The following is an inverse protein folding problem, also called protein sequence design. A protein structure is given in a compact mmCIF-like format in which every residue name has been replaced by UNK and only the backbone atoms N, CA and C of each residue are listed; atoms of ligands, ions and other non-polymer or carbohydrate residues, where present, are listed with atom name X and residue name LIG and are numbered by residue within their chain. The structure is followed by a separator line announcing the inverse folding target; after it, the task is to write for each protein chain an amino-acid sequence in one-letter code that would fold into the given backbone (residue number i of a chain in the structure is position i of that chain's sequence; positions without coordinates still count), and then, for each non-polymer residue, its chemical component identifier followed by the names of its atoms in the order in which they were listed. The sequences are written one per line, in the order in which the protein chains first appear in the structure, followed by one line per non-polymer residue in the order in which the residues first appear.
data_IF_244378887194
#
_entry.id   IF_244378887194
#
_cell.length_a   1.000
_cell.length_b   1.000
_cell.length_c   1.000
_cell.angle_alpha   90.00
_cell.angle_beta   90.00
_cell.angle_gamma   90.00
#
_symmetry.space_group_name_H-M   'P 1'
#
loop_
_entity.id
_entity.type
_entity.pdbx_description
1 polymer ?
#
# COMPACT_ATOMS: atom_id res chain seq x y z
N UNK A 1 19.67 4.05 -14.42
CA UNK A 1 18.86 5.16 -13.18
C UNK A 1 17.59 5.32 -12.84
N UNK A 2 16.65 4.29 -12.89
CA UNK A 2 15.87 3.97 -12.25
C UNK A 2 15.88 2.70 -11.37
N UNK A 3 16.66 1.66 -11.73
CA UNK A 3 16.60 0.47 -10.77
C UNK A 3 17.58 0.98 -9.24
N UNK A 4 18.30 2.22 -9.34
CA UNK A 4 19.27 2.35 -7.74
C UNK A 4 18.36 3.15 -7.25
N UNK A 5 16.99 3.92 -7.75
CA UNK A 5 16.36 4.09 -6.97
C UNK A 5 15.34 3.27 -6.17
N UNK A 6 15.06 2.57 -6.86
CA UNK A 6 14.50 0.88 -6.38
C UNK A 6 14.64 0.34 -5.39
N UNK A 7 16.69 0.25 -5.63
CA UNK A 7 17.20 -0.38 -4.81
C UNK A 7 17.45 0.60 -3.24
N UNK A 8 17.81 1.24 -3.72
CA UNK A 8 17.70 2.61 -2.34
C UNK A 8 16.38 2.40 -1.61
N UNK A 9 15.18 2.85 -1.77
CA UNK A 9 14.22 2.75 -1.55
C UNK A 9 14.03 1.26 -0.76
N UNK A 10 14.06 0.15 -0.92
CA UNK A 10 14.33 -1.35 -0.59
C UNK A 10 14.74 -1.38 0.89
N UNK A 11 16.14 -0.63 0.68
CA UNK A 11 17.16 -0.72 1.65
C UNK A 11 16.88 0.01 2.81
N UNK A 12 16.87 1.45 2.28
CA UNK A 12 15.60 1.91 3.53
C UNK A 12 14.42 1.94 4.19
N UNK A 13 13.59 0.82 3.40
CA UNK A 13 12.79 -0.01 4.23
C UNK A 13 13.29 -0.64 4.67
N UNK A 14 14.03 -1.57 4.54
CA UNK A 14 14.81 -2.85 5.39
C UNK A 14 15.01 -2.45 6.58
N UNK A 15 16.01 -1.12 6.49
CA UNK A 15 16.27 -0.74 7.57
C UNK A 15 15.32 0.08 8.70
N UNK A 16 14.54 0.28 7.78
CA UNK A 16 12.94 1.27 8.92
C UNK A 16 12.46 -0.65 9.96
N UNK A 17 12.13 -1.19 9.04
CA UNK A 17 11.50 -2.25 9.52
C UNK A 17 12.81 -2.91 10.49
N UNK A 18 14.01 -2.90 10.19
CA UNK A 18 14.75 -3.43 11.16
C UNK A 18 15.00 -2.74 12.65
N UNK A 19 14.32 -1.39 12.63
CA UNK A 19 14.28 -0.20 13.59
C UNK A 19 13.36 -0.42 14.43
N UNK A 20 12.16 -0.37 13.64
CA UNK A 20 10.95 -1.13 14.17
C UNK A 20 10.70 -2.27 14.81
N UNK A 21 11.98 -3.08 14.07
CA UNK A 21 11.71 -4.62 14.75
C UNK A 21 12.74 -4.62 16.19
N UNK A 22 13.61 -3.53 16.21
CA UNK A 22 14.63 -3.25 17.27
C UNK A 22 13.77 -2.51 18.50
N UNK A 23 12.84 -1.62 18.36
CA UNK A 23 12.05 -1.11 19.24
C UNK A 23 11.24 -1.51 20.04
N UNK A 24 10.57 -2.64 19.24
CA UNK A 24 9.37 -3.53 19.62
C UNK A 24 9.99 -4.76 20.60
N UNK A 25 11.28 -4.94 20.61
CA UNK A 25 11.79 -6.25 20.70
C UNK A 25 12.24 -6.02 22.45
N UNK A 26 10.61 -6.97 23.05
CA UNK A 26 10.67 -6.89 24.52
C UNK A 26 9.58 -6.11 25.07
N UNK A 27 9.03 -5.49 24.37
CA UNK A 27 7.43 -4.89 24.39
C UNK A 27 6.52 -6.08 24.03
N UNK A 28 6.25 -6.42 23.13
CA UNK A 28 5.86 -7.42 22.27
C UNK A 28 6.29 -8.66 22.16
N UNK A 29 5.14 -9.93 22.21
CA UNK A 29 5.87 -11.37 22.05
C UNK A 29 5.82 -11.27 20.16
N UNK A 30 7.08 -12.14 19.83
CA UNK A 30 8.08 -12.13 18.90
C UNK A 30 6.30 -12.44 17.55
N UNK A 31 5.53 -13.56 17.87
CA UNK A 31 4.62 -14.17 17.59
C UNK A 31 3.35 -13.05 16.54
N UNK A 32 3.24 -12.05 17.93
CA UNK A 32 2.17 -10.80 17.76
C UNK A 32 3.28 -9.49 16.60
N UNK A 33 4.22 -9.13 16.98
CA UNK A 33 5.13 -8.49 16.15
C UNK A 33 5.15 -8.89 14.94
N UNK A 34 5.36 -10.07 13.96
CA UNK A 34 5.09 -10.56 12.79
C UNK A 34 3.68 -10.75 12.33
N UNK A 35 2.32 -10.54 13.32
CA UNK A 35 1.68 -10.43 12.80
C UNK A 35 0.74 -8.83 12.66
N UNK A 36 1.17 -8.01 12.93
CA UNK A 36 0.96 -6.92 12.92
C UNK A 36 1.72 -6.08 12.07
N UNK A 37 3.16 -6.49 11.77
CA UNK A 37 4.05 -5.81 11.13
C UNK A 37 4.01 -6.62 9.24
N UNK A 38 3.85 -7.70 9.29
CA UNK A 38 3.24 -7.94 8.37
C UNK A 38 1.90 -7.66 7.39
N UNK A 39 1.00 -8.16 8.89
CA UNK A 39 -0.53 -7.34 8.26
C UNK A 39 -0.54 -5.67 7.88
N UNK A 40 0.43 -4.61 8.46
CA UNK A 40 0.31 -3.64 8.14
C UNK A 40 1.20 -3.52 7.12
N UNK A 41 2.37 -4.23 6.17
CA UNK A 41 2.64 -3.93 5.14
C UNK A 41 2.29 -4.68 4.28
N UNK A 42 1.86 -5.86 4.16
CA UNK A 42 0.51 -6.23 3.60
C UNK A 42 -0.60 -5.16 3.14
N UNK A 43 -1.13 -4.74 4.15
CA UNK A 43 -2.49 -3.74 3.85
C UNK A 43 -1.89 -2.71 2.83
N UNK A 44 -0.62 -1.65 3.92
CA UNK A 44 0.21 -1.07 2.72
C UNK A 44 0.11 -1.31 1.03
N UNK A 45 0.51 -2.60 1.23
CA UNK A 45 1.18 -2.85 -0.37
C UNK A 45 -0.02 -3.14 -1.27
N UNK A 46 -1.36 -3.77 -0.85
CA UNK A 46 -2.67 -3.85 -1.22
C UNK A 46 -3.27 -2.54 -1.54
N UNK A 47 -3.27 -1.33 -0.76
CA UNK A 47 -3.64 -0.16 -0.70
C UNK A 47 -3.20 0.82 -1.89
N UNK A 48 -1.67 0.80 -1.81
CA UNK A 48 -0.59 1.51 -2.67
C UNK A 48 -0.91 0.52 -4.58
N UNK A 49 -1.30 -0.63 -4.19
CA UNK A 49 -1.67 -0.97 -5.54
C UNK A 49 -3.06 -0.79 -6.02
N UNK A 50 -3.96 -0.54 -5.13
CA UNK A 50 -5.17 -0.21 -5.67
C UNK A 50 -5.17 0.69 -6.85
N UNK A 51 -4.83 1.71 -5.36
CA UNK A 51 -4.43 3.77 -5.73
C UNK A 51 -4.19 4.04 -6.98
N UNK A 52 -2.93 3.22 -7.02
CA UNK A 52 -2.26 3.23 -8.69
C UNK A 52 -2.93 2.71 -10.06
N UNK A 53 -3.39 1.55 -9.24
CA UNK A 53 -4.58 1.14 -10.53
C UNK A 53 -5.59 1.75 -10.72
N UNK A 54 -6.12 2.54 -10.23
CA UNK A 54 -7.43 3.45 -10.11
C UNK A 54 -6.53 4.81 -10.90
N UNK A 55 -6.02 5.18 -10.55
CA UNK A 55 -5.49 6.22 -11.08
C UNK A 55 -4.63 6.47 -12.42
N UNK A 56 -3.83 5.50 -12.65
CA UNK A 56 -3.52 4.82 -14.01
C UNK A 56 -4.84 4.89 -15.23
N UNK A 57 -5.91 3.72 -14.54
CA UNK A 57 -6.91 4.30 -15.34
C UNK A 57 -7.87 5.34 -15.52
N UNK A 58 -8.09 6.23 -14.57
CA UNK A 58 -8.65 7.21 -14.50
C UNK A 58 -7.59 8.46 -15.78
N UNK A 59 -6.53 8.09 -15.43
CA UNK A 59 -5.45 9.07 -16.76
C UNK A 59 -5.42 8.31 -17.99
N UNK A 60 -5.69 7.16 -18.10
CA UNK A 60 -6.06 6.67 -19.23
C UNK A 60 -7.32 7.16 -20.20
N UNK A 61 -7.98 7.19 -19.07
CA UNK A 61 -9.75 7.61 -19.55
C UNK A 61 -9.35 9.32 -20.04
N UNK A 62 -8.48 10.14 -19.61
CA UNK A 62 -8.34 11.52 -19.55
C UNK A 62 -8.69 12.40 -18.30
N UNK A 63 -8.80 11.86 -17.36
CA UNK A 63 -8.90 12.66 -15.88
C UNK A 63 -7.39 12.67 -15.32
N UNK A 64 -6.59 13.40 -16.36
CA UNK A 64 -5.26 13.48 -15.68
C UNK A 64 -4.82 14.08 -14.37
N UNK A 65 -5.84 15.09 -13.97
CA UNK A 65 -5.26 15.15 -12.10
C UNK A 65 -6.15 14.12 -11.12
N UNK A 66 -6.80 12.96 -11.75
CA UNK A 66 -7.28 12.10 -10.89
C UNK A 66 -6.47 12.04 -9.63
N UNK A 67 -6.89 11.82 -8.92
CA UNK A 67 -6.07 10.93 -7.11
C UNK A 67 -7.44 10.22 -6.45
N UNK A 68 -7.43 8.89 -6.21
CA UNK A 68 -8.29 8.29 -5.67
C UNK A 68 -8.01 8.49 -4.49
N UNK A 69 -6.39 9.41 -3.54
CA UNK A 69 -6.42 9.30 -2.52
C UNK A 69 -6.97 10.34 -1.84
N UNK A 70 -7.67 11.19 -2.54
CA UNK A 70 -9.04 12.52 -1.88
C UNK A 70 -10.31 12.19 -2.94
N UNK A 71 -10.94 10.81 -3.01
CA UNK A 71 -12.15 10.34 -2.93
C UNK A 71 -12.66 10.72 -1.32
N UNK A 72 -14.07 10.49 -1.35
CA UNK A 72 -14.79 10.47 -0.43
C UNK A 72 -15.22 8.58 -0.43
N UNK A 73 -14.88 8.03 1.21
CA UNK A 73 -15.14 6.95 1.30
C UNK A 73 -16.27 6.77 0.67
N UNK A 74 -17.42 7.14 0.60
CA UNK A 74 -18.92 7.09 -0.18
C UNK A 74 -19.23 6.98 -1.56
N UNK A 75 -18.05 7.78 -2.83
CA UNK A 75 -17.91 8.07 -4.22
C UNK A 75 -16.74 6.56 -4.16
N UNK A 76 -15.93 5.77 -2.92
CA UNK A 76 -14.56 4.87 -3.49
C UNK A 76 -15.89 4.06 -3.22
N UNK A 77 -16.53 3.86 -2.32
CA UNK A 77 -17.65 2.67 -2.45
C UNK A 77 -18.07 2.40 -3.13
N UNK A 78 -18.62 2.86 -4.74
CA UNK A 78 -19.59 2.94 -5.55
C UNK A 78 -18.50 2.19 -7.01
N UNK A 79 -17.12 1.95 -6.44
CA UNK A 79 -16.26 1.34 -7.60
C UNK A 79 -16.03 0.02 -7.08
N UNK A 80 -16.57 -0.40 -5.88
CA UNK A 80 -16.09 -1.78 -4.77
C UNK A 80 -16.45 -2.64 -5.77
N UNK A 81 -17.45 -3.00 -6.21
CA UNK A 81 -18.17 -4.30 -6.59
C UNK A 81 -17.55 -4.56 -7.31
N UNK A 82 -16.93 -3.61 -8.47
CA UNK A 82 -16.54 -3.66 -10.07
C UNK A 82 -14.61 -3.99 -9.75
N UNK A 83 -14.07 -3.58 -8.56
CA UNK A 83 -12.60 -3.53 -8.09
C UNK A 83 -12.31 -4.86 -7.64
N UNK A 84 -13.63 -5.31 -6.99
CA UNK A 84 -13.44 -6.56 -6.46
C UNK A 84 -13.67 -7.99 -7.19
N UNK A 85 -14.60 -7.58 -7.81
CA UNK A 85 -14.84 -8.69 -9.42
C UNK A 85 -13.09 -8.68 -10.42
N UNK A 86 -12.73 -7.55 -10.32
CA UNK A 86 -11.56 -7.19 -11.39
C UNK A 86 -10.05 -8.37 -10.63
N UNK A 87 -10.10 -7.24 -9.46
CA UNK A 87 -9.13 -7.87 -8.74
C UNK A 87 -8.83 -8.82 -7.08
N UNK A 88 -10.28 -8.94 -6.79
CA UNK A 88 -10.33 -9.45 -6.02
C UNK A 88 -10.29 -8.93 -4.63
N UNK A 89 -9.82 -8.15 -4.47
CA UNK A 89 -10.21 -6.56 -3.47
C UNK A 89 -10.45 -5.28 -3.14
N UNK A 90 -10.76 -4.76 -2.46
CA UNK A 90 -10.81 -3.56 -1.86
C UNK A 90 -10.11 -2.94 -0.96
#
# INVERSE_FOLDING_TARGET
MADIRKEQERDELHRAIWAIADELRGAVDGWDFKNYVLGTMFYRYISENLCNYINAGEIEAGNADFDYAKLSDEEAEEAREGLVQEKGFF
#
